data_IF_333191754953
#
_entry.id   IF_333191754953
#
_cell.length_a   1.000
_cell.length_b   1.000
_cell.length_c   1.000
_cell.angle_alpha   90.00
_cell.angle_beta   90.00
_cell.angle_gamma   90.00
#
_symmetry.space_group_name_H-M   'P 1'
#
loop_
_entity.id
_entity.type
_entity.pdbx_description
1 polymer ?
#
# COMPACT_ATOMS: atom_id res chain seq x y z
N UNK A 1 27.11 -35.03 20.83
CA UNK A 1 27.91 -36.26 20.36
C UNK A 1 29.12 -35.88 19.14
N UNK A 2 29.75 -36.09 18.47
CA UNK A 2 30.61 -35.41 17.43
C UNK A 2 30.47 -36.78 16.64
N UNK A 3 29.90 -35.96 15.87
CA UNK A 3 29.30 -36.85 14.61
C UNK A 3 30.72 -36.91 13.24
N UNK A 4 31.29 -37.86 13.53
CA UNK A 4 32.69 -38.06 12.21
C UNK A 4 32.72 -37.12 11.33
N UNK A 5 31.51 -37.26 10.68
CA UNK A 5 31.09 -37.29 9.46
C UNK A 5 30.70 -35.68 8.58
N UNK A 6 30.82 -34.76 9.75
CA UNK A 6 30.42 -33.29 9.31
C UNK A 6 31.23 -32.70 8.90
N UNK A 7 30.67 -32.46 7.60
CA UNK A 7 31.54 -31.75 6.50
C UNK A 7 31.52 -30.04 7.06
N UNK A 8 33.16 -29.44 6.69
CA UNK A 8 33.32 -28.30 6.66
C UNK A 8 32.41 -27.40 6.47
N UNK A 9 31.25 -27.34 5.59
CA UNK A 9 29.96 -26.69 5.67
C UNK A 9 29.20 -26.80 6.56
N UNK A 10 28.50 -27.93 7.10
CA UNK A 10 27.82 -28.00 8.23
C UNK A 10 28.33 -27.72 9.82
N UNK A 11 30.01 -28.13 9.66
CA UNK A 11 30.29 -26.97 11.01
C UNK A 11 30.17 -25.78 10.50
N UNK A 12 30.48 -25.07 9.57
CA UNK A 12 30.75 -23.53 9.62
C UNK A 12 28.91 -22.77 9.54
N UNK A 13 28.07 -23.86 9.04
CA UNK A 13 26.75 -23.19 9.32
C UNK A 13 26.08 -23.55 10.73
N UNK A 14 26.43 -24.55 11.09
CA UNK A 14 26.28 -24.31 12.62
C UNK A 14 26.76 -23.78 13.81
N UNK A 15 27.60 -23.38 13.60
CA UNK A 15 28.66 -21.93 13.98
C UNK A 15 28.10 -20.43 13.78
N UNK A 16 27.53 -20.58 12.50
CA UNK A 16 26.61 -19.13 11.81
C UNK A 16 25.35 -18.82 12.58
N UNK A 17 25.01 -20.13 12.95
CA UNK A 17 23.25 -19.90 14.00
C UNK A 17 23.36 -19.60 15.22
N UNK A 18 24.60 -20.03 16.08
CA UNK A 18 25.24 -19.35 17.13
C UNK A 18 25.38 -18.47 17.02
N UNK A 19 26.63 -17.80 16.36
CA UNK A 19 27.08 -16.61 15.84
C UNK A 19 26.06 -15.26 15.92
N UNK A 20 24.80 -15.68 14.71
CA UNK A 20 24.12 -14.78 14.48
C UNK A 20 22.76 -14.75 15.58
N UNK A 21 22.57 -15.47 16.16
CA UNK A 21 21.65 -15.37 17.66
C UNK A 21 22.50 -14.49 19.14
N UNK A 22 23.45 -14.61 19.11
CA UNK A 22 24.42 -14.21 20.13
C UNK A 22 24.54 -12.38 19.34
N UNK A 23 24.91 -12.44 18.11
CA UNK A 23 24.88 -10.82 17.67
C UNK A 23 23.72 -10.44 17.43
N UNK A 24 22.97 -10.72 17.38
CA UNK A 24 21.41 -10.15 17.43
C UNK A 24 20.78 -9.72 18.79
N UNK A 25 21.71 -10.38 20.19
CA UNK A 25 21.06 -10.15 21.49
C UNK A 25 22.02 -9.10 21.98
N UNK A 26 23.21 -8.85 20.75
CA UNK A 26 24.18 -7.31 21.60
C UNK A 26 25.65 -7.85 22.24
N UNK A 27 25.73 -9.72 21.97
CA UNK A 27 27.12 -9.81 23.12
C UNK A 27 28.62 -9.11 22.07
N UNK A 28 29.24 -8.99 23.02
CA UNK A 28 30.63 -8.89 22.10
C UNK A 28 31.38 -9.59 21.53
N UNK A 29 32.19 -9.36 20.84
CA UNK A 29 32.66 -10.87 19.81
C UNK A 29 33.79 -11.08 20.86
N UNK A 30 33.78 -11.02 22.31
CA UNK A 30 35.01 -11.91 22.80
C UNK A 30 33.98 -12.86 23.68
N UNK A 31 32.69 -12.17 23.89
CA UNK A 31 31.61 -13.10 24.68
C UNK A 31 31.05 -14.17 23.68
N UNK A 32 30.70 -14.07 22.63
CA UNK A 32 30.37 -14.37 21.45
C UNK A 32 31.77 -15.60 20.70
N UNK A 33 33.00 -15.12 20.83
CA UNK A 33 34.14 -16.56 20.61
C UNK A 33 33.67 -17.70 21.87
N UNK A 34 33.61 -17.10 23.09
CA UNK A 34 33.37 -18.20 24.35
C UNK A 34 32.13 -19.08 24.33
N UNK A 35 31.26 -18.34 24.03
CA UNK A 35 30.16 -19.06 23.88
C UNK A 35 29.95 -20.10 22.74
N UNK A 36 30.60 -19.38 21.54
CA UNK A 36 31.10 -20.48 20.71
C UNK A 36 31.78 -21.90 20.66
N UNK A 37 32.91 -21.26 21.77
CA UNK A 37 33.97 -22.55 21.67
C UNK A 37 33.11 -23.71 22.96
N UNK A 38 32.23 -22.87 23.67
CA UNK A 38 31.74 -23.79 24.67
C UNK A 38 30.10 -24.86 24.19
N UNK A 39 29.13 -23.85 23.12
CA UNK A 39 28.39 -25.23 22.59
C UNK A 39 28.54 -25.35 21.04
N UNK A 40 29.95 -24.62 20.74
CA UNK A 40 29.66 -25.23 18.94
C UNK A 40 30.47 -26.58 18.88
N UNK A 41 31.53 -26.78 20.32
CA UNK A 41 32.03 -28.01 20.28
C UNK A 41 33.37 -27.55 19.37
N UNK A 42 33.55 -26.99 19.12
CA UNK A 42 34.79 -26.47 18.24
C UNK A 42 36.49 -26.17 19.61
N UNK A 43 37.18 -26.91 19.58
CA UNK A 43 38.81 -26.76 20.18
C UNK A 43 38.80 -25.28 19.92
N UNK A 44 39.24 -24.41 19.00
CA UNK A 44 39.72 -23.10 18.43
C UNK A 44 38.65 -22.33 17.78
N UNK A 45 38.65 -20.96 18.28
CA UNK A 45 37.99 -20.13 17.46
C UNK A 45 38.68 -18.72 17.72
N UNK A 46 38.93 -17.94 16.55
CA UNK A 46 39.78 -16.95 17.04
C UNK A 46 38.96 -15.73 16.66
N UNK A 47 39.50 -14.74 17.72
CA UNK A 47 38.60 -12.91 17.52
C UNK A 47 38.06 -12.69 16.10
N UNK A 48 39.31 -13.02 15.17
CA UNK A 48 39.11 -12.44 13.80
C UNK A 48 38.35 -13.23 12.98
N UNK A 49 38.18 -14.42 13.14
CA UNK A 49 36.97 -15.44 12.62
C UNK A 49 35.55 -14.93 13.16
N UNK A 50 35.54 -14.63 14.20
CA UNK A 50 34.11 -13.73 15.14
C UNK A 50 33.97 -12.77 14.18
N UNK A 51 34.95 -11.99 13.87
CA UNK A 51 34.54 -10.66 13.03
C UNK A 51 34.11 -10.90 11.81
N UNK A 52 35.05 -11.73 10.88
CA UNK A 52 34.72 -12.47 9.49
C UNK A 52 33.10 -12.94 9.54
N UNK A 53 32.61 -13.91 10.55
CA UNK A 53 31.83 -14.42 10.51
C UNK A 53 30.15 -13.49 11.09
N UNK A 54 30.40 -12.70 11.62
CA UNK A 54 29.77 -11.14 11.60
C UNK A 54 29.70 -10.81 10.35
N UNK A 55 30.39 -10.29 9.70
CA UNK A 55 30.36 -9.74 8.42
C UNK A 55 30.08 -10.75 7.25
N UNK A 56 30.23 -11.50 7.16
CA UNK A 56 29.32 -12.35 6.38
C UNK A 56 27.54 -12.85 6.65
N UNK A 57 27.31 -12.72 7.68
CA UNK A 57 25.82 -12.35 8.66
C UNK A 57 25.50 -11.27 7.91
N UNK A 58 26.18 -10.62 8.40
CA UNK A 58 25.64 -9.04 7.78
C UNK A 58 25.60 -8.93 6.52
N UNK A 59 26.09 -9.56 5.75
CA UNK A 59 26.05 -9.29 4.28
C UNK A 59 24.63 -10.07 3.64
N UNK A 60 24.74 -10.91 4.62
CA UNK A 60 23.03 -12.10 3.86
C UNK A 60 22.56 -11.50 4.64
N UNK A 61 22.26 -10.96 5.39
CA UNK A 61 21.06 -9.96 6.11
C UNK A 61 20.67 -8.72 5.28
N UNK A 62 22.17 -8.09 4.41
CA UNK A 62 21.66 -6.87 3.92
C UNK A 62 21.05 -7.73 2.40
N UNK A 63 21.86 -8.73 2.11
CA UNK A 63 20.90 -9.28 0.92
C UNK A 63 19.76 -10.16 1.15
N UNK A 64 18.98 -10.37 1.80
CA UNK A 64 17.72 -10.84 2.11
C UNK A 64 16.68 -9.54 2.52
N UNK A 65 17.39 -8.47 3.18
CA UNK A 65 16.91 -7.49 3.02
C UNK A 65 16.81 -6.60 1.99
N UNK A 66 17.64 -6.74 0.78
CA UNK A 66 17.62 -6.60 -0.45
C UNK A 66 16.38 -6.62 -1.18
N UNK A 67 16.81 -7.99 -1.27
CA UNK A 67 15.88 -8.91 -1.93
C UNK A 67 14.08 -8.96 -1.62
N UNK A 68 14.41 -8.87 -0.58
CA UNK A 68 13.03 -8.42 0.32
C UNK A 68 12.19 -7.27 -0.08
N UNK A 69 12.70 -6.13 0.03
CA UNK A 69 12.48 -5.28 -0.49
C UNK A 69 11.96 -4.99 -1.87
N UNK A 70 13.06 -5.93 -3.08
CA UNK A 70 12.61 -5.79 -4.34
C UNK A 70 11.34 -7.00 -4.55
N UNK A 71 11.07 -7.47 -4.07
CA UNK A 71 10.17 -8.35 -4.13
C UNK A 71 8.50 -7.87 -3.44
N UNK A 72 8.58 -6.42 -2.10
CA UNK A 72 8.00 -6.05 -1.87
C UNK A 72 7.48 -4.93 -3.26
N UNK A 73 7.93 -4.43 -3.65
CA UNK A 73 8.40 -3.48 -4.71
C UNK A 73 7.67 -3.95 -6.22
N UNK A 74 8.23 -5.54 -6.42
CA UNK A 74 7.33 -6.23 -7.79
C UNK A 74 6.25 -6.72 -7.70
N UNK A 75 5.38 -6.86 -5.92
CA UNK A 75 4.29 -7.18 -5.69
C UNK A 75 3.25 -5.93 -5.93
N UNK A 76 3.66 -5.00 -5.38
CA UNK A 76 3.26 -3.42 -5.65
C UNK A 76 3.15 -3.34 -7.37
N UNK A 77 4.31 -2.58 -7.85
CA UNK A 77 4.20 -3.02 -9.27
C UNK A 77 2.75 -3.68 -10.11
N UNK A 78 2.82 -4.93 -9.26
CA UNK A 78 1.69 -6.13 -10.05
C UNK A 78 0.47 -5.45 -9.63
N UNK A 79 0.11 -4.90 -8.29
CA UNK A 79 -1.08 -4.10 -7.52
C UNK A 79 -0.98 -3.30 -9.09
N UNK A 80 -0.54 -2.37 -9.05
CA UNK A 80 -0.79 -1.13 -9.69
C UNK A 80 -0.72 -1.70 -11.34
N UNK A 81 -0.35 -2.48 -11.73
CA UNK A 81 -0.42 -3.47 -13.23
C UNK A 81 -1.51 -3.77 -13.62
N UNK A 82 -1.78 -4.75 -11.95
CA UNK A 82 -3.81 -4.76 -11.94
C UNK A 82 -4.61 -3.74 -12.34
N UNK A 83 -4.87 -2.58 -11.15
CA UNK A 83 -5.59 -1.83 -11.50
C UNK A 83 -5.97 -0.96 -12.36
N UNK A 84 -4.23 -0.99 -13.50
CA UNK A 84 -4.24 0.12 -14.76
C UNK A 84 -5.14 -0.63 -15.78
N UNK A 85 -5.16 -1.77 -15.51
CA UNK A 85 -6.05 -2.87 -16.59
C UNK A 85 -7.34 -2.79 -16.11
N UNK A 86 -7.64 -3.07 -14.77
CA UNK A 86 -9.06 -2.41 -14.80
C UNK A 86 -9.96 -1.28 -14.75
N UNK A 87 -8.87 0.20 -15.21
CA UNK A 87 -9.20 1.35 -15.42
C UNK A 87 -9.07 0.86 -16.94
N UNK A 88 -8.80 0.72 -17.62
CA UNK A 88 -8.45 0.60 -18.95
C UNK A 88 -10.15 -0.05 -19.26
N UNK A 89 -10.27 -1.12 -18.77
CA UNK A 89 -11.45 -1.81 -19.16
C UNK A 89 -12.90 -0.85 -18.35
N UNK A 90 -12.40 -0.16 -17.42
CA UNK A 90 -13.67 0.74 -17.25
C UNK A 90 -13.72 2.07 -17.91
N UNK A 91 -12.93 2.62 -18.80
CA UNK A 91 -12.59 3.06 -19.51
C UNK A 91 -13.37 2.77 -21.17
N UNK A 92 -12.75 2.15 -21.64
CA UNK A 92 -13.03 1.27 -22.62
C UNK A 92 -15.11 0.97 -22.88
N UNK A 93 -15.34 0.44 -21.49
CA UNK A 93 -16.80 0.24 -21.06
C UNK A 93 -17.83 1.56 -20.99
N UNK A 94 -16.81 2.80 -20.52
CA UNK A 94 -17.56 4.19 -20.63
C UNK A 94 -18.10 4.60 -21.78
N UNK A 95 -17.49 4.18 -22.88
CA UNK A 95 -17.53 4.70 -24.31
C UNK A 95 -18.71 3.78 -25.06
N UNK A 96 -18.89 3.14 -23.85
CA UNK A 96 -20.72 2.17 -24.63
C UNK A 96 -21.88 3.45 -24.58
N UNK A 97 -21.89 3.42 -26.01
CA UNK A 97 -23.66 3.88 -25.88
C UNK A 97 -24.75 3.25 -25.47
N UNK A 98 -25.43 4.66 -24.50
CA UNK A 98 -26.74 4.02 -24.07
C UNK A 98 -27.54 4.51 -23.99
N UNK A 99 -28.75 4.01 -23.96
CA UNK A 99 -30.26 4.53 -24.33
C UNK A 99 -30.99 5.20 -22.51
N UNK A 100 -30.78 6.40 -22.39
CA UNK A 100 -31.30 6.92 -21.22
C UNK A 100 -33.01 7.09 -21.14
N UNK A 101 -33.47 5.98 -20.90
CA UNK A 101 -35.06 6.41 -20.72
C UNK A 101 -35.82 6.95 -19.20
N UNK A 102 -36.10 8.16 -19.64
CA UNK A 102 -36.69 8.43 -18.09
C UNK A 102 -37.99 8.74 -17.78
N UNK A 103 -39.37 8.48 -17.30
CA UNK A 103 -40.23 8.42 -17.34
C UNK A 103 -40.83 9.35 -16.02
N UNK A 104 -41.34 10.70 -16.38
CA UNK A 104 -41.69 11.20 -14.97
C UNK A 104 -43.28 11.19 -15.06
N UNK A 105 -43.56 10.63 -14.22
CA UNK A 105 -45.47 10.48 -13.66
C UNK A 105 -45.76 11.45 -12.87
N UNK A 106 -46.81 12.09 -13.05
CA UNK A 106 -47.71 13.45 -12.85
C UNK A 106 -49.41 13.26 -12.52
N UNK A 107 -49.49 13.10 -10.51
CA UNK A 107 -50.72 12.72 -10.52
C UNK A 107 -50.98 13.60 -9.85
N UNK A 108 -52.13 14.13 -9.35
CA UNK A 108 -53.19 15.12 -8.79
C UNK A 108 -53.60 14.38 -7.47
N UNK A 109 -53.22 14.13 -6.04
CA UNK A 109 -54.10 13.44 -5.31
C UNK A 109 -55.61 14.05 -5.68
N UNK A 110 -56.25 13.08 -6.00
CA UNK A 110 -57.79 13.19 -5.80
C UNK A 110 -58.15 13.31 -3.95
N UNK A 111 -58.60 14.23 -3.80
CA UNK A 111 -58.75 14.56 -2.16
C UNK A 111 -60.52 14.07 -2.25
N UNK A 112 -60.36 12.74 -1.49
CA UNK A 112 -61.70 12.56 -0.87
C UNK A 112 -63.01 12.47 -1.17
N UNK A 113 -63.34 11.45 -2.89
CA UNK A 113 -65.08 11.37 -2.05
C UNK A 113 -64.79 10.33 -1.00
N UNK A 114 -65.64 10.94 -0.01
CA UNK A 114 -66.50 10.29 1.13
C UNK A 114 -67.41 9.25 0.13
N UNK A 115 -67.42 7.71 0.18
CA UNK A 115 -68.93 7.39 0.16
C UNK A 115 -68.98 6.48 0.79
N UNK A 116 -70.17 7.53 1.39
CA UNK A 116 -70.98 6.16 2.29
C UNK A 116 -71.42 4.77 2.03
N UNK A 117 -70.96 4.25 3.03
CA UNK A 117 -71.75 3.13 3.02
C UNK A 117 -72.62 2.65 3.11
N UNK A 118 -73.72 1.59 2.32
CA UNK A 118 -75.04 1.14 2.63
C UNK A 118 -75.75 1.69 4.12
N UNK A 119 -74.72 1.41 5.05
CA UNK A 119 -75.00 1.10 6.73
C UNK A 119 -74.63 2.92 7.59
N UNK A 120 -74.38 3.75 6.29
CA UNK A 120 -74.03 5.26 7.42
C UNK A 120 -73.13 5.09 7.55
N UNK A 121 -71.87 4.71 7.67
CA UNK A 121 -70.83 4.90 7.92
C UNK A 121 -70.15 5.34 7.38
N UNK A 122 -69.11 6.20 7.59
CA UNK A 122 -67.82 7.22 6.80
C UNK A 122 -66.67 6.36 6.75
N UNK A 123 -66.28 5.56 5.94
CA UNK A 123 -65.61 5.39 5.64
C UNK A 123 -63.82 6.30 4.94
N UNK A 124 -62.92 6.03 5.95
CA UNK A 124 -62.22 6.75 5.15
C UNK A 124 -61.74 6.61 3.86
N UNK A 125 -61.34 7.61 2.83
CA UNK A 125 -61.42 7.11 1.74
C UNK A 125 -59.69 6.95 1.52
N UNK A 126 -59.34 5.77 0.73
CA UNK A 126 -57.75 5.44 0.59
C UNK A 126 -57.73 6.22 -0.73
N UNK A 127 -56.49 7.28 -0.51
CA UNK A 127 -56.12 8.23 -1.03
C UNK A 127 -55.69 7.95 -2.59
N UNK A 128 -56.20 7.50 -3.59
CA UNK A 128 -56.06 6.91 -4.90
C UNK A 128 -55.62 8.09 -6.00
N UNK A 129 -54.40 8.36 -6.02
CA UNK A 129 -53.74 9.55 -6.87
C UNK A 129 -53.87 8.64 -8.28
N UNK A 130 -54.96 10.22 -8.85
CA UNK A 130 -55.39 9.40 -10.39
C UNK A 130 -54.33 10.50 -11.28
N UNK A 131 -53.40 9.71 -11.86
CA UNK A 131 -52.62 9.85 -13.08
C UNK A 131 -52.70 10.67 -13.81
N UNK A 132 -52.68 11.93 -14.09
CA UNK A 132 -53.15 12.86 -15.41
C UNK A 132 -52.13 13.09 -16.71
N UNK A 133 -51.19 12.49 -16.30
CA UNK A 133 -50.20 12.76 -17.62
C UNK A 133 -48.61 12.13 -17.19
N UNK A 134 -48.36 11.30 -18.70
CA UNK A 134 -47.17 10.82 -17.80
C UNK A 134 -46.12 11.11 -19.52
N UNK A 135 -45.45 11.17 -18.95
CA UNK A 135 -44.12 12.19 -19.92
C UNK A 135 -43.02 11.33 -19.83
N UNK A 136 -43.07 10.66 -21.39
CA UNK A 136 -41.86 9.65 -21.53
C UNK A 136 -40.84 10.86 -22.32
N UNK A 137 -39.75 10.27 -22.33
CA UNK A 137 -38.45 10.94 -22.89
C UNK A 137 -37.26 10.07 -22.80
N UNK A 138 -37.40 9.83 -24.51
CA UNK A 138 -35.93 8.94 -24.85
C UNK A 138 -34.81 9.53 -25.81
N UNK A 139 -33.69 9.84 -25.37
CA UNK A 139 -32.51 10.65 -25.76
C UNK A 139 -31.65 9.54 -25.93
N UNK A 140 -31.10 9.66 -27.23
CA UNK A 140 -29.58 9.09 -27.76
C UNK A 140 -28.78 10.14 -26.86
N UNK A 141 -27.60 9.24 -25.69
CA UNK A 141 -26.60 9.44 -25.69
C UNK A 141 -25.19 9.22 -26.04
N UNK A 142 -24.75 9.80 -27.31
CA UNK A 142 -23.36 9.65 -27.48
C UNK A 142 -22.62 9.83 -26.35
N UNK A 143 -21.68 8.79 -26.15
CA UNK A 143 -20.91 8.92 -25.12
C UNK A 143 -19.06 9.18 -25.15
N UNK A 144 -18.31 9.87 -24.54
CA UNK A 144 -17.25 10.32 -25.30
C UNK A 144 -16.14 9.27 -24.15
N UNK A 145 -16.94 8.13 -23.54
CA UNK A 145 -15.62 7.84 -22.31
C UNK A 145 -15.75 9.03 -20.85
N UNK A 146 -15.76 8.25 -19.71
CA UNK A 146 -15.02 9.14 -18.53
C UNK A 146 -13.96 9.35 -18.16
N UNK A 147 -13.48 11.01 -18.54
CA UNK A 147 -12.00 10.87 -18.45
C UNK A 147 -11.35 10.67 -17.09
N UNK A 148 -12.15 10.71 -16.16
CA UNK A 148 -11.65 10.45 -14.26
C UNK A 148 -10.64 8.88 -14.58
N UNK A 149 -11.31 7.99 -15.42
CA UNK A 149 -10.07 6.48 -15.67
C UNK A 149 -9.23 7.16 -16.14
N UNK A 150 -9.22 8.02 -17.30
CA UNK A 150 -7.95 8.22 -17.82
C UNK A 150 -6.71 8.95 -16.60
N UNK A 151 -7.35 9.68 -16.32
CA UNK A 151 -7.01 10.51 -14.74
C UNK A 151 -6.25 9.74 -14.07
N UNK A 152 -7.20 8.52 -13.56
CA UNK A 152 -6.88 7.61 -12.44
C UNK A 152 -5.31 6.79 -13.34
N UNK A 153 -5.33 6.43 -14.25
CA UNK A 153 -4.27 5.87 -15.22
C UNK A 153 -3.07 6.53 -15.31
N UNK A 154 -3.25 7.74 -15.22
CA UNK A 154 -1.74 8.95 -15.31
C UNK A 154 -1.74 8.29 -13.93
N UNK A 155 -2.29 9.34 -12.79
CA UNK A 155 -2.20 8.74 -11.21
C UNK A 155 -1.09 7.48 -10.68
N UNK A 156 -1.57 6.43 -11.37
CA UNK A 156 -1.25 5.05 -11.13
C UNK A 156 -0.02 4.75 -11.98
N UNK A 157 0.15 5.38 -13.15
CA UNK A 157 1.38 5.20 -13.53
C UNK A 157 2.35 6.66 -13.39
N UNK A 158 2.33 7.66 -12.41
CA UNK A 158 2.86 8.12 -11.54
C UNK A 158 3.56 7.29 -10.44
N UNK A 159 2.79 7.04 -9.71
CA UNK A 159 2.94 5.72 -8.72
C UNK A 159 4.56 4.63 -9.03
N UNK A 160 4.20 3.95 -10.10
CA UNK A 160 4.95 2.91 -10.62
C UNK A 160 6.41 3.78 -11.00
N UNK A 161 5.89 4.80 -11.87
CA UNK A 161 7.59 5.52 -12.24
C UNK A 161 8.23 5.72 -10.39
N UNK A 162 7.29 6.62 -9.30
CA UNK A 162 7.93 6.20 -8.44
C UNK A 162 8.80 5.29 -7.97
N UNK A 163 8.23 4.17 -7.78
CA UNK A 163 8.60 2.85 -7.19
C UNK A 163 9.99 2.35 -8.18
N UNK A 164 9.93 2.84 -9.20
CA UNK A 164 11.37 2.67 -10.22
C UNK A 164 12.28 3.24 -9.62
N UNK A 165 12.24 4.52 -8.80
CA UNK A 165 12.92 5.40 -9.03
C UNK A 165 13.46 6.73 -10.40
N UNK A 166 12.34 6.25 -11.13
CA UNK A 166 12.85 7.14 -12.27
C UNK A 166 12.64 8.68 -11.80
N UNK A 167 11.53 9.20 -10.95
CA UNK A 167 12.03 10.15 -10.33
C UNK A 167 13.21 11.05 -9.52
N UNK A 168 13.72 11.88 -9.81
CA UNK A 168 14.63 12.74 -8.98
C UNK A 168 14.04 12.30 -7.56
N UNK A 169 14.74 11.98 -6.24
CA UNK A 169 14.62 12.07 -4.93
C UNK A 169 14.41 13.56 -5.06
N UNK A 170 13.07 14.00 -4.30
CA UNK A 170 12.60 15.50 -3.83
C UNK A 170 13.47 15.58 -2.50
N UNK A 171 14.36 16.31 -2.28
CA UNK A 171 15.05 17.18 -1.78
C UNK A 171 14.58 17.83 -0.59
N UNK A 172 13.19 16.83 0.37
CA UNK A 172 12.82 17.57 1.46
C UNK A 172 14.04 17.66 2.27
N UNK A 173 14.06 18.96 2.60
CA UNK A 173 14.95 19.47 3.59
C UNK A 173 14.35 19.31 4.85
N UNK A 174 14.45 18.23 5.30
CA UNK A 174 13.87 17.92 7.11
C UNK A 174 14.55 19.09 7.77
N UNK A 175 13.99 20.44 7.25
CA UNK A 175 13.74 21.05 8.50
C UNK A 175 13.49 20.89 10.36
N UNK A 176 14.82 20.40 10.34
CA UNK A 176 14.11 19.99 12.61
C UNK A 176 13.67 21.24 12.65
N UNK A 177 12.25 21.42 13.18
CA UNK A 177 11.78 22.62 14.15
C UNK A 177 12.79 22.76 15.17
N UNK A 178 13.76 23.75 14.72
CA UNK A 178 14.69 23.94 15.99
C UNK A 178 16.08 24.08 15.66
N UNK A 179 16.61 23.40 15.10
CA UNK A 179 17.61 24.18 14.46
C UNK A 179 18.00 25.27 13.48
N UNK A 180 18.64 26.16 13.79
CA UNK A 180 18.92 27.55 13.15
C UNK A 180 20.03 27.10 12.06
N UNK A 181 19.51 27.87 10.98
CA UNK A 181 20.51 27.28 8.99
C UNK A 181 21.58 28.10 9.70
N UNK A 182 22.67 26.93 9.02
CA UNK A 182 23.79 27.57 9.70
C UNK A 182 24.08 29.12 9.24
N UNK A 183 23.63 29.48 8.00
CA UNK A 183 23.61 31.03 7.57
C UNK A 183 23.41 31.91 8.78
N UNK A 184 21.97 31.87 9.78
CA UNK A 184 22.00 32.22 10.71
C UNK A 184 22.77 32.59 11.82
N UNK A 185 23.08 31.17 11.98
CA UNK A 185 24.07 31.37 13.40
C UNK A 185 25.66 31.97 12.86
N UNK A 186 26.02 31.83 11.70
CA UNK A 186 26.67 32.67 10.91
C UNK A 186 26.94 34.31 11.26
N UNK A 187 25.30 34.64 11.15
CA UNK A 187 24.59 36.03 11.01
C UNK A 187 25.38 36.53 12.09
N UNK A 188 24.28 35.50 13.35
CA UNK A 188 24.51 36.01 14.92
C UNK A 188 25.92 35.89 15.35
N UNK A 189 26.94 35.57 14.82
CA UNK A 189 28.07 35.31 15.72
C UNK A 189 29.46 35.72 14.70
N UNK A 190 28.62 37.03 14.04
CA UNK A 190 29.72 38.03 13.07
C UNK A 190 29.81 39.34 13.83
N UNK A 191 28.73 39.68 14.58
CA UNK A 191 28.96 41.14 14.70
C UNK A 191 29.24 41.55 15.98
N UNK A 192 30.32 40.63 16.56
CA UNK A 192 30.91 40.39 18.14
C UNK A 192 32.82 40.65 17.63
N UNK A 193 33.69 41.02 16.30
CA UNK A 193 34.68 41.80 15.82
C UNK A 193 34.61 43.13 15.91
#
# INVERSE_FOLDING_TARGET
MFDPHRTAKQIREARMVIVGELYKRGFSFREIREEVIKRGDQDTYSLSTVKKDVDILLKEWRKTRIADVDQAIQLELESINTQIRECWYAWDRSKTDHKVKSKKQSGIAAKGSKSVAPDGSIADGDTKIQTTAIEQTEKDQMVFGDPRYQDLINKLGMERRKLLGLYAVDKSELTLKGSISPDKWLEENSEDE
#
